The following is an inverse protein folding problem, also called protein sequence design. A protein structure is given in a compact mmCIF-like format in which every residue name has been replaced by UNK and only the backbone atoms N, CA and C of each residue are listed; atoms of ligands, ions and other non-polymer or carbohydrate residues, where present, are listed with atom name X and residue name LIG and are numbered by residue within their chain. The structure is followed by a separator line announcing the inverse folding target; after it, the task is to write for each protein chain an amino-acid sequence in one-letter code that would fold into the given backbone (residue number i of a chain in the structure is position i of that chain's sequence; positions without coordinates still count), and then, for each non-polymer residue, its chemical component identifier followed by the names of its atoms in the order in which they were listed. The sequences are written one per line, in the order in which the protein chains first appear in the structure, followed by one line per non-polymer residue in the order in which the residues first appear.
data_IF_098486271340
#
_entry.id   IF_098486271340
#
_cell.length_a   1.000
_cell.length_b   1.000
_cell.length_c   1.000
_cell.angle_alpha   90.00
_cell.angle_beta   90.00
_cell.angle_gamma   90.00
#
_symmetry.space_group_name_H-M   'P 1'
#
loop_
_entity.id
_entity.type
_entity.pdbx_description
1 polymer ?
#
# COMPACT_ATOMS: atom_id res chain seq x y z
N UNK A 1 34.98 -7.95 26.05
CA UNK A 1 35.68 -8.99 24.54
C UNK A 1 35.91 -7.25 23.45
N UNK A 2 35.06 -6.32 23.30
CA UNK A 2 35.27 -5.51 22.15
C UNK A 2 36.66 -4.26 23.23
N UNK A 3 36.50 -3.85 24.37
CA UNK A 3 37.47 -2.63 24.47
C UNK A 3 38.87 -3.21 24.70
N UNK A 4 39.06 -5.07 24.67
CA UNK A 4 40.30 -5.76 24.47
C UNK A 4 40.89 -5.83 23.36
N UNK A 5 39.67 -5.85 22.55
CA UNK A 5 39.95 -5.83 20.95
C UNK A 5 40.65 -4.94 20.37
N UNK A 6 39.73 -3.51 21.18
CA UNK A 6 40.37 -1.98 20.78
C UNK A 6 41.95 -1.85 21.39
N UNK A 7 42.11 -1.92 22.19
CA UNK A 7 43.41 -1.65 23.06
C UNK A 7 44.56 -2.88 21.78
N UNK A 8 44.63 -4.24 21.76
CA UNK A 8 45.25 -5.15 21.21
C UNK A 8 45.14 -4.45 19.69
N UNK A 9 44.62 -3.93 18.79
CA UNK A 9 44.29 -3.55 17.66
C UNK A 9 45.43 -1.78 17.52
N UNK A 10 44.86 -1.26 18.72
CA UNK A 10 45.31 0.21 18.69
C UNK A 10 46.83 -0.22 18.96
N UNK A 11 47.58 -0.99 19.58
CA UNK A 11 49.21 -1.00 19.68
C UNK A 11 49.74 -1.88 18.49
N UNK A 12 48.98 -2.12 17.12
CA UNK A 12 49.17 -2.04 15.73
C UNK A 12 49.48 -1.02 15.30
N UNK A 13 48.80 0.42 15.61
CA UNK A 13 49.25 1.47 14.79
C UNK A 13 50.04 2.59 15.20
N UNK A 14 50.61 3.38 14.39
CA UNK A 14 51.40 4.54 14.79
C UNK A 14 50.40 5.53 15.57
N UNK A 15 50.97 5.90 16.62
CA UNK A 15 50.24 6.74 17.42
C UNK A 15 50.13 7.98 16.39
N UNK A 16 49.08 9.06 16.58
CA UNK A 16 47.77 8.97 17.63
C UNK A 16 46.90 8.20 17.38
N UNK A 17 46.84 7.37 16.24
CA UNK A 17 45.41 6.87 15.50
C UNK A 17 45.81 5.12 16.55
N UNK A 18 43.96 5.58 17.64
CA UNK A 18 43.67 4.99 18.57
C UNK A 18 42.31 4.00 18.12
N UNK A 19 41.53 2.78 18.23
CA UNK A 19 40.56 2.29 18.15
C UNK A 19 39.64 2.41 19.30
N UNK A 20 38.69 2.73 19.66
CA UNK A 20 37.67 2.82 20.62
C UNK A 20 36.59 1.99 20.23
N UNK A 21 35.83 1.57 21.39
CA UNK A 21 34.73 0.54 21.04
C UNK A 21 33.81 1.97 21.22
N UNK A 22 32.86 1.78 20.01
CA UNK A 22 31.87 3.01 19.72
C UNK A 22 30.76 2.69 20.50
N UNK A 23 30.02 1.33 20.14
CA UNK A 23 28.90 0.50 20.58
C UNK A 23 28.75 -0.50 20.42
N UNK A 24 27.97 -1.32 21.21
CA UNK A 24 27.59 -2.42 21.20
C UNK A 24 26.03 -2.70 20.64
N UNK A 25 25.55 -3.70 20.17
CA UNK A 25 24.38 -3.98 18.91
C UNK A 25 23.81 -5.64 19.54
N UNK A 26 22.85 -5.41 20.63
CA UNK A 26 21.86 -6.45 20.69
C UNK A 26 21.11 -6.65 20.61
N UNK A 27 20.08 -7.31 20.48
CA UNK A 27 20.47 -8.48 19.13
C UNK A 27 20.37 -7.56 18.41
N UNK A 28 20.83 -7.94 17.18
CA UNK A 28 21.04 -7.32 15.70
C UNK A 28 20.03 -8.08 14.75
N UNK A 29 19.57 -7.49 13.97
CA UNK A 29 18.90 -8.05 12.64
C UNK A 29 18.86 -7.15 11.47
N UNK A 30 19.89 -8.17 10.59
CA UNK A 30 20.05 -7.71 9.64
C UNK A 30 19.62 -7.97 8.29
N UNK A 31 18.86 -6.87 7.66
CA UNK A 31 17.85 -7.46 6.73
C UNK A 31 18.49 -7.70 4.99
N UNK A 32 19.44 -6.55 5.10
CA UNK A 32 20.39 -6.67 3.66
C UNK A 32 21.36 -5.70 3.53
N UNK A 33 22.32 -5.49 2.82
CA UNK A 33 23.40 -4.17 2.81
C UNK A 33 22.37 -2.48 2.95
N UNK A 34 22.65 -2.01 4.18
CA UNK A 34 22.24 -1.00 4.72
C UNK A 34 20.89 -0.86 5.36
N UNK A 35 20.68 -1.54 5.68
CA UNK A 35 18.98 -2.00 6.07
C UNK A 35 19.23 -3.07 7.33
N UNK A 36 19.29 -2.58 8.34
CA UNK A 36 19.24 -3.45 9.51
C UNK A 36 18.36 -2.43 11.14
N UNK A 37 17.87 -3.61 11.97
CA UNK A 37 17.49 -2.78 13.13
C UNK A 37 18.54 -3.81 14.24
N UNK A 38 18.79 -2.42 15.40
CA UNK A 38 19.23 -3.30 16.03
C UNK A 38 18.98 -2.72 17.85
N UNK A 39 19.47 -3.36 18.89
CA UNK A 39 18.73 -2.63 20.51
C UNK A 39 20.51 -1.70 20.40
N UNK A 40 20.97 -0.92 20.68
CA UNK A 40 21.94 -0.16 20.60
C UNK A 40 22.21 -0.12 22.01
N UNK A 41 23.61 -0.65 22.78
CA UNK A 41 23.82 -0.54 24.19
C UNK A 41 25.12 0.10 24.30
N UNK A 42 24.78 1.17 25.19
CA UNK A 42 26.33 2.33 25.70
C UNK A 42 26.87 1.72 27.16
N UNK A 43 27.99 2.31 27.52
CA UNK A 43 28.81 1.94 28.75
C UNK A 43 27.84 3.22 29.75
N UNK A 44 27.56 2.86 30.78
CA UNK A 44 26.66 4.09 31.78
C UNK A 44 28.09 4.82 32.63
N UNK A 45 27.92 5.30 33.20
CA UNK A 45 29.13 6.26 34.30
C UNK A 45 28.86 5.31 35.60
N UNK A 46 28.47 4.42 35.73
CA UNK A 46 28.21 2.86 36.37
C UNK A 46 28.99 1.55 36.05
N UNK A 47 29.67 1.97 34.79
CA UNK A 47 30.41 0.89 33.95
C UNK A 47 29.86 -0.59 33.42
N UNK A 48 28.67 -0.08 33.54
CA UNK A 48 27.55 -1.14 33.11
C UNK A 48 27.08 -0.71 31.74
N UNK A 49 26.93 -2.09 30.91
CA UNK A 49 26.06 -1.67 29.44
C UNK A 49 24.57 -1.53 30.03
N UNK A 50 23.85 -0.23 29.31
CA UNK A 50 22.28 -0.01 29.09
C UNK A 50 21.54 0.16 27.95
N UNK A 51 20.52 -0.42 27.85
CA UNK A 51 20.21 -0.02 26.46
C UNK A 51 19.60 1.30 26.27
N UNK A 52 20.25 1.75 25.21
CA UNK A 52 20.10 3.57 24.50
C UNK A 52 19.11 3.26 23.78
N UNK A 53 18.53 2.91 23.17
CA UNK A 53 17.65 3.01 21.84
C UNK A 53 17.82 1.84 20.67
N UNK A 54 16.35 1.60 20.06
CA UNK A 54 16.75 0.99 18.86
C UNK A 54 17.37 1.89 17.20
N UNK A 55 18.73 1.26 16.93
CA UNK A 55 19.18 2.47 16.31
C UNK A 55 18.64 1.21 14.38
N UNK A 56 17.97 1.98 13.36
CA UNK A 56 17.17 1.51 12.79
C UNK A 56 17.69 2.10 11.28
N UNK A 57 18.04 1.44 10.41
CA UNK A 57 19.09 2.23 9.24
C UNK A 57 18.43 1.51 8.07
N UNK A 58 17.54 2.14 6.70
CA UNK A 58 17.05 2.09 5.93
C UNK A 58 15.94 1.07 5.92
N UNK A 59 15.22 0.90 6.97
CA UNK A 59 13.99 0.50 6.62
C UNK A 59 12.59 1.10 6.90
N UNK A 60 11.71 0.51 6.30
CA UNK A 60 10.29 1.75 5.96
C UNK A 60 10.07 2.78 6.98
N UNK A 61 10.89 2.36 8.16
CA UNK A 61 9.77 3.05 9.38
C UNK A 61 10.09 4.54 9.51
N UNK A 62 11.73 4.60 8.58
CA UNK A 62 11.71 6.35 8.64
C UNK A 62 11.23 6.87 7.51
N UNK A 63 10.26 6.65 6.63
CA UNK A 63 10.03 6.88 5.56
C UNK A 63 8.92 7.81 5.83
N UNK A 64 9.22 8.99 5.53
CA UNK A 64 8.00 10.25 5.74
C UNK A 64 6.63 10.30 4.62
N UNK A 65 6.85 9.37 3.55
CA UNK A 65 5.95 8.63 2.13
C UNK A 65 5.07 7.74 2.96
N UNK A 66 4.89 7.03 3.97
CA UNK A 66 4.29 5.63 5.22
C UNK A 66 3.24 6.51 5.78
N UNK A 67 2.04 5.88 5.91
CA UNK A 67 1.38 6.40 6.85
C UNK A 67 1.24 6.37 7.84
N UNK A 68 1.11 7.31 9.32
CA UNK A 68 1.37 6.99 10.63
C UNK A 68 1.28 5.85 11.48
N UNK A 69 0.17 5.05 11.10
CA UNK A 69 -0.32 3.77 11.48
C UNK A 69 1.22 2.79 11.04
N UNK A 70 1.38 2.94 9.40
CA UNK A 70 2.39 2.07 9.10
C UNK A 70 3.46 2.35 10.19
N UNK A 71 3.76 2.95 10.52
CA UNK A 71 5.09 3.10 11.26
C UNK A 71 5.08 3.13 12.36
N UNK A 72 3.54 3.26 13.12
CA UNK A 72 3.38 2.29 14.23
C UNK A 72 3.75 1.14 14.06
N UNK A 73 3.23 0.13 13.37
CA UNK A 73 3.04 -1.50 13.03
C UNK A 73 4.12 -1.59 13.02
N UNK A 74 5.32 -1.12 12.06
CA UNK A 74 6.55 -1.36 11.64
C UNK A 74 7.32 -1.28 12.84
N UNK A 75 6.96 -0.37 13.89
CA UNK A 75 8.19 0.10 15.19
C UNK A 75 7.66 -1.62 15.86
N UNK A 76 6.20 -1.62 16.11
CA UNK A 76 5.65 -2.89 17.51
C UNK A 76 6.47 -3.92 16.75
N UNK A 77 6.41 -4.44 15.30
CA UNK A 77 6.92 -5.78 15.01
C UNK A 77 8.26 -6.06 15.24
N UNK A 78 9.02 -4.94 14.90
CA UNK A 78 10.15 -4.61 15.36
C UNK A 78 10.93 -4.86 16.14
N UNK A 79 10.21 -4.21 17.39
CA UNK A 79 10.53 -4.67 18.91
C UNK A 79 9.88 -6.29 19.10
N UNK A 80 9.21 -6.68 18.45
CA UNK A 80 8.83 -8.01 18.79
C UNK A 80 9.23 -8.96 18.06
N UNK A 81 10.01 -8.73 17.00
CA UNK A 81 11.21 -9.47 16.31
C UNK A 81 12.47 -9.46 17.27
N UNK A 82 13.02 -8.31 17.97
CA UNK A 82 14.08 -7.95 18.69
C UNK A 82 13.92 -8.12 19.86
N UNK A 83 13.30 -8.75 20.56
CA UNK A 83 12.77 -9.58 21.86
C UNK A 83 12.52 -10.73 21.64
N UNK A 84 11.45 -11.39 20.92
CA UNK A 84 11.06 -12.55 20.77
C UNK A 84 12.36 -13.79 20.13
N UNK A 85 12.42 -14.90 20.39
CA UNK A 85 13.28 -15.37 19.65
C UNK A 85 12.25 -16.74 19.25
N UNK A 86 10.96 -16.78 18.43
CA UNK A 86 9.86 -17.25 18.01
C UNK A 86 9.42 -16.36 17.32
N UNK A 87 9.23 -17.39 16.17
CA UNK A 87 8.35 -16.81 14.78
C UNK A 87 6.87 -16.53 14.65
N UNK A 88 6.22 -16.99 16.01
CA UNK A 88 5.03 -17.11 16.21
C UNK A 88 4.40 -14.91 16.46
N UNK A 89 4.84 -14.69 17.36
CA UNK A 89 4.27 -13.42 18.20
C UNK A 89 4.72 -12.64 17.10
N UNK A 90 5.70 -12.37 16.20
CA UNK A 90 5.56 -11.32 15.18
C UNK A 90 4.47 -11.63 13.72
N UNK A 91 4.29 -12.89 13.86
CA UNK A 91 3.32 -13.36 12.49
C UNK A 91 1.37 -13.34 13.05
N UNK A 92 1.75 -13.43 14.33
CA UNK A 92 0.15 -12.79 15.00
C UNK A 92 -0.02 -11.57 15.14
N UNK A 93 1.01 -10.94 15.74
CA UNK A 93 0.88 -9.42 15.52
C UNK A 93 0.54 -8.62 14.42
N UNK A 94 1.52 -9.39 13.57
CA UNK A 94 1.28 -8.45 11.64
C UNK A 94 -0.19 -9.03 11.06
N UNK A 95 -0.78 -9.99 11.53
CA UNK A 95 -2.14 -10.46 10.84
C UNK A 95 -3.33 -9.91 12.01
N UNK A 96 -2.86 -9.31 13.26
CA UNK A 96 -3.73 -8.59 14.00
C UNK A 96 -4.07 -7.54 13.44
N UNK A 97 -2.81 -6.29 13.28
CA UNK A 97 -2.68 -5.29 12.58
C UNK A 97 -3.69 -5.02 10.76
N UNK A 98 -3.05 -6.19 10.26
CA UNK A 98 -3.87 -6.67 9.23
C UNK A 98 -5.39 -6.65 9.18
N UNK A 99 -5.88 -6.98 10.01
CA UNK A 99 -7.37 -7.45 10.06
C UNK A 99 -7.78 -6.12 10.81
N UNK A 100 -7.47 -5.34 11.57
CA UNK A 100 -7.39 -3.49 12.53
C UNK A 100 -7.93 -2.80 11.07
N UNK A 101 -6.41 -2.71 10.12
CA UNK A 101 -7.26 -1.81 9.32
C UNK A 101 -7.96 -2.33 8.18
N UNK A 102 -8.35 -3.75 7.80
CA UNK A 102 -9.63 -4.03 6.78
C UNK A 102 -10.91 -4.19 7.62
N UNK A 103 -10.84 -3.86 8.54
CA UNK A 103 -12.09 -3.57 9.88
C UNK A 103 -12.41 -1.80 9.70
N UNK A 104 -11.94 -1.21 9.22
CA UNK A 104 -11.48 0.09 9.53
C UNK A 104 -11.40 0.60 10.89
N UNK A 105 -11.15 -0.20 11.81
CA UNK A 105 -10.70 0.45 13.12
C UNK A 105 -9.90 1.38 13.24
N UNK A 106 -8.60 1.26 12.21
CA UNK A 106 -7.44 2.36 12.34
C UNK A 106 -8.23 3.95 11.98
N UNK A 107 -7.81 4.75 12.93
CA UNK A 107 -8.55 6.18 12.61
C UNK A 107 -7.65 7.32 11.62
N UNK A 108 -8.63 7.92 10.85
CA UNK A 108 -8.40 8.16 9.43
C UNK A 108 -7.09 9.00 9.50
N UNK A 109 -7.08 9.85 10.26
CA UNK A 109 -5.89 10.99 10.80
C UNK A 109 -4.08 9.96 10.58
N UNK A 110 -4.48 8.62 11.43
CA UNK A 110 -2.96 7.06 11.19
C UNK A 110 -2.54 7.10 9.57
N UNK A 111 -3.76 7.24 8.99
CA UNK A 111 -3.94 7.00 7.28
C UNK A 111 -3.53 8.47 6.23
N UNK A 112 -3.21 9.03 6.68
CA UNK A 112 -3.03 10.21 5.81
C UNK A 112 -1.66 10.17 5.27
N UNK A 113 -1.48 10.10 4.38
CA UNK A 113 -0.11 10.02 3.47
C UNK A 113 0.15 12.24 3.33
N UNK A 114 1.35 12.22 2.88
CA UNK A 114 2.09 13.57 2.16
C UNK A 114 2.87 13.32 1.54
N UNK A 115 2.39 14.09 0.85
CA UNK A 115 3.54 14.55 -0.33
C UNK A 115 4.43 15.49 -0.85
N UNK A 116 5.58 16.01 -0.94
CA UNK A 116 5.83 17.15 -1.23
C UNK A 116 5.79 17.81 -2.77
N UNK A 117 5.29 18.70 -2.83
CA UNK A 117 4.45 19.56 -3.96
C UNK A 117 5.58 20.30 -4.95
N UNK A 118 6.05 19.94 -6.18
CA UNK A 118 6.74 20.34 -6.88
C UNK A 118 5.67 21.40 -7.61
N UNK A 119 7.20 22.54 -8.75
CA UNK A 119 6.51 23.29 -9.43
C UNK A 119 6.37 22.81 -10.74
N UNK A 120 6.57 21.63 -11.22
CA UNK A 120 6.62 20.83 -12.16
C UNK A 120 6.51 19.50 -12.23
N UNK A 121 5.85 18.70 -13.16
CA UNK A 121 6.18 17.23 -13.20
C UNK A 121 6.35 16.85 -14.57
N UNK A 122 7.16 15.97 -14.89
CA UNK A 122 7.09 15.44 -16.64
C UNK A 122 6.24 14.25 -16.34
N UNK A 123 5.21 14.55 -17.77
CA UNK A 123 4.50 14.13 -18.46
C UNK A 123 4.82 13.87 -19.81
N UNK A 124 5.10 12.62 -20.29
CA UNK A 124 4.83 12.17 -21.64
C UNK A 124 6.58 12.74 -22.15
N UNK A 125 6.97 13.42 -21.17
CA UNK A 125 8.41 13.28 -21.51
C UNK A 125 9.28 15.47 -21.70
N UNK A 126 7.19 15.92 -21.36
CA UNK A 126 7.86 17.36 -21.30
C UNK A 126 7.35 17.79 -19.50
N UNK A 127 7.67 18.65 -19.43
CA UNK A 127 7.32 19.22 -18.13
C UNK A 127 6.27 20.44 -18.23
N UNK A 128 5.20 19.83 -17.42
CA UNK A 128 3.58 20.68 -17.26
C UNK A 128 3.88 21.16 -15.60
N UNK A 129 3.35 22.23 -15.89
CA UNK A 129 3.58 22.88 -14.40
C UNK A 129 1.83 22.62 -14.13
N UNK A 130 2.15 22.59 -12.52
CA UNK A 130 1.02 22.76 -11.91
C UNK A 130 0.16 23.90 -11.85
N UNK A 131 0.24 25.08 -12.26
CA UNK A 131 -0.47 26.21 -12.37
C UNK A 131 -0.91 26.38 -14.12
N UNK A 132 -0.79 25.01 -15.15
CA UNK A 132 -1.18 25.08 -16.42
C UNK A 132 -2.53 24.31 -16.25
N UNK A 133 -3.12 25.11 -17.47
CA UNK A 133 -4.40 24.06 -17.82
C UNK A 133 -4.14 22.50 -17.98
N UNK A 134 -2.96 22.06 -18.81
CA UNK A 134 -2.54 20.65 -18.42
C UNK A 134 -1.82 19.87 -17.50
N UNK A 135 -2.71 20.34 -16.36
CA UNK A 135 -1.98 20.22 -14.96
C UNK A 135 -2.89 18.66 -14.48
N UNK A 136 -4.20 18.60 -15.68
CA UNK A 136 -4.96 17.41 -14.64
C UNK A 136 -4.29 16.09 -15.58
N UNK A 137 -3.04 16.11 -16.39
CA UNK A 137 -2.81 15.20 -16.72
C UNK A 137 -1.52 14.90 -15.73
N UNK A 138 -0.96 15.68 -14.81
CA UNK A 138 -0.28 15.24 -13.84
C UNK A 138 -0.71 13.66 -13.34
N UNK A 139 -0.55 12.47 -13.13
CA UNK A 139 -0.73 11.56 -12.83
C UNK A 139 -0.34 11.23 -11.34
N UNK A 140 -0.04 12.08 -10.42
CA UNK A 140 0.35 12.01 -9.01
C UNK A 140 -0.81 12.58 -7.98
N UNK A 141 -0.58 11.80 -7.03
CA UNK A 141 -1.57 12.64 -5.79
C UNK A 141 -1.57 13.43 -5.41
N UNK A 142 -0.78 14.64 -4.97
CA UNK A 142 -0.63 15.42 -4.47
C UNK A 142 -1.06 16.03 -5.59
N UNK A 143 -1.02 16.30 -6.56
CA UNK A 143 -1.24 17.34 -7.59
C UNK A 143 -3.07 17.16 -8.09
N UNK A 144 -2.91 16.19 -8.27
CA UNK A 144 -4.97 15.85 -8.36
C UNK A 144 -6.06 16.27 -6.64
N UNK A 145 -5.24 16.12 -5.66
CA UNK A 145 -5.96 17.17 -4.43
C UNK A 145 -5.49 18.47 -4.47
N UNK A 146 -4.52 19.20 -4.97
CA UNK A 146 -4.27 20.42 -5.30
C UNK A 146 -5.59 20.86 -6.20
N UNK A 147 -5.55 20.19 -7.33
CA UNK A 147 -6.81 20.64 -8.56
C UNK A 147 -8.32 20.22 -7.82
N UNK A 148 -8.07 19.55 -7.42
CA UNK A 148 -9.67 19.19 -6.50
C UNK A 148 -9.71 20.41 -5.82
N UNK A 149 -8.99 20.76 -4.81
CA UNK A 149 -9.42 21.43 -3.90
C UNK A 149 -9.31 23.16 -4.50
N UNK A 150 -8.39 23.76 -5.36
CA UNK A 150 -8.69 25.09 -6.10
C UNK A 150 -10.27 25.01 -6.80
N UNK A 151 -10.44 23.76 -7.83
CA UNK A 151 -12.01 23.42 -8.27
C UNK A 151 -13.12 24.20 -7.39
N UNK A 152 -12.81 23.62 -6.04
CA UNK A 152 -13.80 23.92 -4.64
C UNK A 152 -13.80 25.16 -4.49
N UNK A 153 -12.32 25.70 -4.10
CA UNK A 153 -12.24 27.08 -3.68
C UNK A 153 -10.88 27.66 -3.91
N UNK A 154 -10.93 28.15 -5.02
CA UNK A 154 -9.71 28.86 -5.71
C UNK A 154 -9.04 29.53 -4.65
N UNK A 155 -7.96 29.24 -4.44
CA UNK A 155 -6.69 30.10 -3.40
C UNK A 155 -6.63 29.58 -2.39
N UNK A 156 -7.48 28.24 -2.14
CA UNK A 156 -7.06 27.44 -1.02
C UNK A 156 -5.90 26.49 -0.57
N UNK A 157 -5.66 26.33 -2.07
CA UNK A 157 -5.01 25.15 -2.00
C UNK A 157 -3.50 25.48 -1.68
N UNK A 158 -2.44 24.20 -1.37
CA UNK A 158 -1.01 24.58 -1.46
C UNK A 158 -0.14 24.65 -2.29
N UNK A 159 0.68 25.37 -1.84
CA UNK A 159 1.59 26.08 -2.62
C UNK A 159 2.74 24.84 -3.39
N UNK A 160 3.42 25.53 -4.42
CA UNK A 160 4.76 24.46 -5.10
C UNK A 160 5.95 24.84 -3.63
N UNK A 161 6.35 23.50 -3.17
CA UNK A 161 7.33 23.67 -2.15
C UNK A 161 6.33 22.54 -0.90
N UNK A 162 5.66 23.09 -0.75
CA UNK A 162 4.63 22.76 0.52
C UNK A 162 4.33 20.96 0.50
N UNK A 163 3.77 20.42 1.54
CA UNK A 163 3.53 18.73 1.78
C UNK A 163 1.60 19.12 1.63
N UNK A 164 1.34 18.33 0.72
CA UNK A 164 0.24 18.20 0.18
C UNK A 164 -0.56 17.23 0.86
N UNK A 165 -1.39 16.77 2.11
CA UNK A 165 -1.70 15.64 3.08
C UNK A 165 -2.81 15.11 2.14
N UNK A 166 -3.27 13.84 2.26
CA UNK A 166 -4.65 13.34 1.04
C UNK A 166 -4.71 11.55 2.21
N UNK A 167 -5.74 11.22 1.62
CA UNK A 167 -6.19 9.86 1.98
C UNK A 167 -6.63 9.45 0.52
N UNK A 168 -6.26 7.73 0.59
CA UNK A 168 -7.11 7.31 -0.40
C UNK A 168 -8.30 7.34 -0.27
N UNK A 169 -9.35 7.30 -1.01
CA UNK A 169 -10.74 6.77 -0.89
C UNK A 169 -11.19 5.73 -1.64
N UNK A 170 -12.47 5.34 -1.00
CA UNK A 170 -12.68 4.18 -2.14
C UNK A 170 -14.01 4.96 -3.57
N UNK A 171 -13.53 4.48 -4.45
CA UNK A 171 -14.18 5.59 -5.93
C UNK A 171 -15.17 4.48 -6.36
N UNK A 172 -15.47 3.19 -5.49
CA UNK A 172 -16.00 2.15 -6.42
C UNK A 172 -15.69 1.56 -7.41
N UNK A 173 -14.25 2.27 -8.33
CA UNK A 173 -13.51 1.72 -9.52
C UNK A 173 -12.39 0.92 -8.99
N UNK A 174 -12.52 -0.81 -8.93
CA UNK A 174 -11.14 -1.64 -8.17
C UNK A 174 -10.20 -1.29 -8.98
N UNK A 175 -10.02 -0.96 -10.34
CA UNK A 175 -8.68 -0.51 -10.72
C UNK A 175 -8.78 1.13 -10.76
N UNK A 176 -9.02 2.09 -10.01
CA UNK A 176 -8.77 3.48 -9.90
C UNK A 176 -7.30 3.26 -9.22
N UNK A 177 -6.42 3.82 -10.02
CA UNK A 177 -4.74 4.23 -8.59
C UNK A 177 -5.00 5.28 -8.12
N UNK A 178 -3.92 4.99 -7.33
CA UNK A 178 -3.75 6.36 -5.81
C UNK A 178 -4.13 7.76 -6.93
N UNK A 179 -3.83 7.98 -7.65
CA UNK A 179 -4.14 9.66 -7.90
C UNK A 179 -5.46 9.77 -7.92
N UNK A 180 -6.44 8.83 -8.55
CA UNK A 180 -7.64 8.61 -8.81
C UNK A 180 -8.41 8.89 -6.99
N UNK A 181 -7.75 8.25 -6.20
CA UNK A 181 -8.44 7.67 -5.00
C UNK A 181 -8.11 9.03 -4.33
N UNK A 182 -6.82 9.42 -4.49
CA UNK A 182 -6.67 10.73 -3.74
C UNK A 182 -7.60 12.32 -3.42
N UNK A 183 -7.67 12.33 -2.27
CA UNK A 183 -8.62 13.55 -1.52
C UNK A 183 -7.70 14.26 -0.14
N UNK A 184 -8.22 15.29 -0.36
CA UNK A 184 -8.04 16.29 0.82
C UNK A 184 -8.65 15.72 2.34
N UNK A 185 -7.71 15.22 3.27
CA UNK A 185 -8.07 14.80 4.65
C UNK A 185 -9.54 15.36 5.05
N UNK A 186 -9.52 16.91 5.19
CA UNK A 186 -10.75 17.67 5.73
C UNK A 186 -11.94 17.29 4.62
N UNK A 187 -11.92 17.16 3.43
CA UNK A 187 -13.08 17.08 2.59
C UNK A 187 -13.56 15.58 2.76
N UNK A 188 -12.75 15.25 2.89
CA UNK A 188 -13.19 13.24 3.17
C UNK A 188 -13.93 13.15 4.58
N UNK A 189 -13.64 14.03 6.06
CA UNK A 189 -13.92 14.05 7.12
C UNK A 189 -15.45 14.98 7.08
N UNK A 190 -15.75 16.01 6.26
CA UNK A 190 -16.61 16.61 6.38
C UNK A 190 -18.27 16.30 5.41
N UNK A 191 -17.37 15.45 4.28
CA UNK A 191 -18.46 14.44 3.22
C UNK A 191 -18.77 13.66 4.14
N UNK A 192 -17.28 12.67 5.05
CA UNK A 192 -17.85 11.10 5.22
C UNK A 192 -17.79 10.28 3.87
N UNK A 193 -16.74 10.42 3.19
CA UNK A 193 -16.11 9.91 2.21
C UNK A 193 -15.37 8.30 2.70
N UNK A 194 -15.91 7.64 2.09
CA UNK A 194 -15.09 6.07 2.88
C UNK A 194 -13.71 5.98 1.94
N UNK A 195 -13.42 5.45 3.24
CA UNK A 195 -11.51 5.08 2.65
C UNK A 195 -11.47 4.21 2.22
N UNK A 196 -10.67 3.86 1.41
CA UNK A 196 -10.40 2.61 1.01
C UNK A 196 -9.10 1.58 1.61
N UNK A 197 -9.84 0.94 2.75
CA UNK A 197 -8.76 -0.21 3.54
C UNK A 197 -8.13 -1.31 2.70
N UNK A 198 -8.66 -1.84 1.54
CA UNK A 198 -8.43 -2.89 0.93
C UNK A 198 -7.60 -2.11 0.09
N UNK A 199 -7.56 -0.90 -0.71
CA UNK A 199 -6.01 -0.43 -1.45
C UNK A 199 -4.97 0.03 0.11
N UNK A 200 -5.29 0.53 0.94
CA UNK A 200 -4.31 0.45 1.87
C UNK A 200 -3.29 -0.19 2.39
N UNK A 201 -4.21 -1.55 2.67
CA UNK A 201 -3.73 -2.82 2.95
C UNK A 201 -2.56 -3.86 1.81
N UNK A 202 -3.51 -3.58 0.37
CA UNK A 202 -2.63 -4.15 -0.33
C UNK A 202 -1.54 -3.41 -0.75
N UNK A 203 -1.72 -1.86 -0.93
CA UNK A 203 -0.36 -1.34 -1.48
C UNK A 203 0.37 -0.47 -0.66
N UNK A 204 0.11 -0.67 0.60
CA UNK A 204 0.80 0.37 1.34
C UNK A 204 0.83 -0.51 2.40
N UNK A 205 0.74 -1.77 3.34
CA UNK A 205 0.70 -2.37 4.40
C UNK A 205 1.76 -3.70 4.02
N UNK A 206 1.26 -4.16 3.02
CA UNK A 206 1.12 -5.54 2.87
C UNK A 206 3.18 -5.64 2.69
N UNK A 207 3.33 -4.40 1.22
CA UNK A 207 4.63 -4.48 1.45
C UNK A 207 6.35 -4.23 2.62
N UNK A 208 5.75 -2.93 3.43
CA UNK A 208 6.81 -2.77 4.17
C UNK A 208 6.07 -3.52 4.99
N UNK A 209 5.52 -4.77 5.64
CA UNK A 209 5.21 -5.50 6.90
C UNK A 209 6.25 -7.09 6.32
N UNK A 210 6.16 -7.41 4.94
CA UNK A 210 6.69 -8.34 4.55
C UNK A 210 7.82 -8.33 4.16
N UNK A 211 8.70 -6.94 3.57
CA UNK A 211 9.91 -6.32 3.67
C UNK A 211 10.88 -7.00 5.26
N UNK A 212 9.91 -6.19 6.40
CA UNK A 212 10.37 -6.48 7.38
C UNK A 212 10.44 -7.92 8.12
N UNK A 213 9.60 -8.88 7.55
CA UNK A 213 9.42 -10.07 8.04
C UNK A 213 10.02 -11.50 7.22
N UNK A 214 10.34 -11.27 6.14
CA UNK A 214 10.82 -12.02 4.98
C UNK A 214 12.13 -12.41 5.53
N UNK A 215 13.08 -12.00 6.30
CA UNK A 215 14.05 -12.71 6.81
C UNK A 215 13.54 -13.68 7.82
N UNK A 216 12.81 -14.13 8.75
CA UNK A 216 11.95 -14.59 9.32
C UNK A 216 11.07 -16.02 8.71
N UNK A 217 10.50 -15.93 7.35
CA UNK A 217 10.00 -16.82 7.08
C UNK A 217 10.01 -17.03 5.38
N UNK A 218 9.95 -17.99 5.03
CA UNK A 218 10.65 -18.48 3.49
C UNK A 218 9.14 -17.58 2.48
N UNK A 219 7.96 -17.84 2.61
CA UNK A 219 6.78 -16.69 2.19
C UNK A 219 5.95 -16.22 2.74
N UNK A 220 6.62 -15.30 3.32
CA UNK A 220 5.80 -13.97 4.38
C UNK A 220 4.45 -13.87 4.28
N UNK A 221 4.09 -13.62 2.84
CA UNK A 221 3.24 -12.55 1.79
C UNK A 221 1.48 -13.98 2.30
N UNK A 222 2.26 -15.17 1.62
CA UNK A 222 1.22 -16.36 1.48
C UNK A 222 1.07 -17.02 3.27
N UNK A 223 2.18 -16.97 3.85
CA UNK A 223 2.33 -17.16 5.52
C UNK A 223 1.40 -16.92 5.99
N UNK A 224 1.69 -15.37 6.34
CA UNK A 224 0.58 -14.56 7.37
C UNK A 224 -0.87 -13.80 6.69
N UNK A 225 -0.25 -13.49 5.24
CA UNK A 225 -2.14 -12.48 4.96
C UNK A 225 -2.64 -13.50 3.42
N UNK A 226 -1.75 -14.68 3.18
CA UNK A 226 -3.13 -15.16 1.96
C UNK A 226 -4.75 -15.41 1.77
N UNK A 227 -5.00 -15.64 3.56
CA UNK A 227 -6.58 -15.89 2.99
C UNK A 227 -7.15 -14.40 3.51
N UNK A 228 -5.91 -13.18 3.88
CA UNK A 228 -6.80 -11.76 3.75
C UNK A 228 -6.52 -11.24 2.28
N UNK A 229 -5.66 -11.65 1.90
CA UNK A 229 -5.37 -11.16 0.58
C UNK A 229 -6.18 -11.60 -0.56
N UNK A 230 -6.87 -12.95 -0.66
CA UNK A 230 -8.05 -13.70 -1.27
C UNK A 230 -9.22 -13.02 -1.02
N UNK A 231 -9.69 -12.71 0.27
CA UNK A 231 -10.61 -11.96 0.28
C UNK A 231 -10.84 -10.44 -0.11
N UNK A 232 -9.47 -10.19 -0.19
CA UNK A 232 -9.21 -8.53 -0.94
C UNK A 232 -9.53 -8.56 -2.19
N UNK A 233 -9.36 -9.68 -3.06
CA UNK A 233 -9.48 -9.74 -4.42
C UNK A 233 -10.65 -10.08 -4.91
N UNK A 234 -11.34 -9.14 -5.91
CA UNK A 234 -12.80 -8.92 -6.58
C UNK A 234 -12.86 -10.59 -6.89
N UNK A 235 -14.36 -11.56 -6.53
CA UNK A 235 -14.35 -12.66 -7.28
C UNK A 235 -13.75 -12.79 -8.45
N UNK A 236 -13.39 -13.95 -8.68
CA UNK A 236 -12.92 -14.42 -10.31
C UNK A 236 -13.93 -14.19 -10.87
N UNK A 237 -13.92 -13.42 -12.19
CA UNK A 237 -15.02 -13.27 -12.83
C UNK A 237 -15.04 -14.46 -13.44
N UNK A 238 -16.14 -15.07 -13.37
CA UNK A 238 -16.45 -16.42 -14.12
C UNK A 238 -16.16 -16.09 -16.10
N UNK A 239 -14.85 -16.56 -16.20
CA UNK A 239 -14.22 -15.74 -17.48
C UNK A 239 -15.49 -17.01 -18.52
N UNK A 240 -16.39 -16.05 -19.54
CA UNK A 240 -17.21 -16.66 -19.66
C UNK A 240 -16.60 -17.60 -21.73
N UNK A 241 -16.68 -19.08 -21.92
CA UNK A 241 -15.50 -19.43 -22.49
C UNK A 241 -16.06 -18.31 -23.85
N UNK A 242 -14.60 -17.74 -24.48
CA UNK A 242 -14.55 -16.90 -25.65
C UNK A 242 -15.65 -17.53 -26.83
N UNK A 243 -16.58 -17.04 -27.46
CA UNK A 243 -16.98 -17.38 -28.77
C UNK A 243 -16.19 -17.65 -30.04
N UNK A 244 -15.44 -17.38 -30.06
CA UNK A 244 -13.93 -17.92 -31.25
C UNK A 244 -14.06 -19.46 -30.80
N UNK A 245 -13.62 -19.62 -29.81
CA UNK A 245 -13.52 -21.11 -29.03
C UNK A 245 -14.75 -22.46 -29.24
N UNK A 246 -15.89 -22.00 -29.19
CA UNK A 246 -17.31 -23.06 -28.97
C UNK A 246 -17.81 -23.57 -30.21
N UNK A 247 -17.64 -25.02 -30.12
CA UNK A 247 -18.64 -25.33 -31.37
C UNK A 247 -19.92 -24.86 -30.95
N UNK A 248 -21.06 -25.30 -32.27
CA UNK A 248 -21.91 -24.99 -32.69
C UNK A 248 -22.73 -25.96 -31.48
N UNK A 249 -22.51 -26.89 -31.11
CA UNK A 249 -23.46 -27.28 -30.01
C UNK A 249 -22.82 -27.04 -28.32
N UNK A 250 -22.32 -26.34 -28.25
CA UNK A 250 -21.95 -25.29 -27.02
C UNK A 250 -22.06 -24.20 -27.42
N UNK A 251 -22.84 -23.38 -28.60
CA UNK A 251 -23.69 -22.62 -28.70
C UNK A 251 -24.83 -22.41 -28.38
N UNK A 252 -25.02 -23.56 -29.17
CA UNK A 252 -26.78 -24.33 -28.90
C UNK A 252 -27.38 -24.40 -27.48
N UNK A 253 -26.09 -24.98 -26.76
CA UNK A 253 -26.91 -25.00 -24.87
C UNK A 253 -26.72 -23.50 -24.58
N UNK A 254 -25.35 -22.76 -24.82
CA UNK A 254 -25.73 -21.22 -24.30
C UNK A 254 -26.52 -20.28 -24.76
N UNK A 255 -27.27 -20.68 -26.04
CA UNK A 255 -28.09 -19.66 -26.48
C UNK A 255 -29.38 -20.39 -25.43
N UNK A 256 -29.96 -22.02 -25.36
CA UNK A 256 -30.74 -21.63 -24.20
C UNK A 256 -30.97 -21.72 -23.31
N UNK A 257 -29.84 -21.50 -22.24
CA UNK A 257 -29.29 -21.03 -20.92
C UNK A 257 -29.60 -19.41 -20.99
N UNK A 258 -29.60 -18.57 -22.11
CA UNK A 258 -29.54 -17.38 -22.38
C UNK A 258 -31.23 -17.11 -22.64
N UNK A 259 -32.33 -18.03 -22.68
CA UNK A 259 -33.36 -17.91 -23.27
C UNK A 259 -33.64 -17.44 -24.50
N UNK A 260 -32.70 -17.63 -25.66
CA UNK A 260 -32.27 -17.02 -26.65
C UNK A 260 -32.96 -18.48 -27.86
N UNK A 261 -33.19 -17.88 -29.21
CA UNK A 261 -33.33 -18.75 -30.31
C UNK A 261 -32.37 -19.67 -30.28
N UNK A 262 -31.78 -20.52 -30.76
CA UNK A 262 -31.08 -21.70 -30.50
C UNK A 262 -30.64 -22.39 -32.22
N UNK A 263 -31.69 -21.88 -33.03
CA UNK A 263 -31.98 -22.40 -34.15
C UNK A 263 -30.46 -20.64 -35.24
N UNK A 264 -29.78 -22.10 -35.74
CA UNK A 264 -29.24 -21.30 -36.69
C UNK A 264 -28.43 -21.72 -37.10
N UNK A 265 -26.87 -20.69 -38.34
CA UNK A 265 -25.67 -21.07 -38.14
C UNK A 265 -24.77 -20.63 -37.36
N UNK A 266 -23.23 -21.17 -37.11
CA UNK A 266 -22.36 -20.88 -35.60
C UNK A 266 -22.44 -19.18 -35.83
N UNK A 267 -21.91 -18.10 -37.14
CA UNK A 267 -22.32 -16.72 -37.19
C UNK A 267 -23.27 -15.84 -36.55
N UNK A 268 -24.59 -16.40 -36.83
CA UNK A 268 -25.92 -16.41 -36.36
C UNK A 268 -25.85 -16.49 -34.57
N UNK A 269 -25.84 -17.62 -33.82
CA UNK A 269 -25.59 -18.08 -32.75
C UNK A 269 -24.52 -17.20 -31.76
N UNK A 270 -23.25 -16.99 -32.52
CA UNK A 270 -22.35 -16.27 -32.17
C UNK A 270 -22.93 -14.56 -31.59
N UNK A 271 -23.31 -13.91 -32.83
CA UNK A 271 -23.63 -12.39 -32.90
C UNK A 271 -25.33 -12.08 -31.28
N UNK A 272 -26.04 -13.63 -31.70
CA UNK A 272 -26.96 -13.64 -30.28
C UNK A 272 -26.42 -13.50 -29.35
N UNK A 273 -26.03 -14.61 -29.20
CA UNK A 273 -25.01 -14.74 -27.80
C UNK A 273 -24.47 -13.01 -27.44
N UNK A 274 -23.21 -12.56 -28.40
CA UNK A 274 -22.51 -11.14 -27.88
C UNK A 274 -23.74 -10.32 -27.64
N UNK A 275 -24.71 -10.03 -28.51
CA UNK A 275 -25.61 -9.32 -28.23
C UNK A 275 -26.58 -9.16 -26.45
N UNK A 276 -26.74 -10.43 -26.27
CA UNK A 276 -27.25 -10.64 -24.75
C UNK A 276 -26.05 -10.18 -23.76
N UNK A 277 -24.60 -10.56 -24.03
CA UNK A 277 -23.58 -10.48 -22.91
C UNK A 277 -23.64 -8.78 -22.83
N UNK A 278 -23.64 -8.02 -24.29
CA UNK A 278 -23.80 -6.62 -24.12
C UNK A 278 -24.59 -5.87 -23.08
N UNK A 279 -26.05 -6.29 -23.16
CA UNK A 279 -27.16 -6.28 -22.95
C UNK A 279 -26.96 -6.81 -21.22
N UNK A 280 -26.64 -7.59 -21.06
CA UNK A 280 -26.52 -7.85 -19.59
C UNK A 280 -25.08 -7.10 -18.82
N UNK A 281 -24.14 -6.86 -19.42
CA UNK A 281 -23.33 -5.92 -18.87
C UNK A 281 -24.00 -4.18 -19.09
N UNK A 282 -24.58 -4.05 -19.87
CA UNK A 282 -25.67 -2.70 -19.53
C UNK A 282 -26.29 -2.72 -18.89
N UNK A 283 -27.42 -3.15 -18.34
CA UNK A 283 -28.25 -4.02 -17.05
C UNK A 283 -27.62 -3.84 -15.96
N UNK A 284 -26.33 -4.87 -15.80
CA UNK A 284 -25.63 -4.79 -14.48
C UNK A 284 -24.97 -3.29 -14.60
N UNK A 285 -24.41 -2.15 -14.86
CA UNK A 285 -24.02 -0.83 -14.90
C UNK A 285 -24.98 -0.19 -14.52
N UNK A 286 -26.45 -0.28 -15.30
CA UNK A 286 -27.64 0.77 -14.51
C UNK A 286 -27.77 0.12 -13.00
N UNK A 287 -27.90 -1.03 -12.84
CA UNK A 287 -28.20 -1.50 -11.49
C UNK A 287 -27.30 -0.75 -10.51
N UNK A 288 -25.79 -1.28 -10.74
CA UNK A 288 -25.01 -0.57 -9.88
C UNK A 288 -25.03 1.28 -9.59
N UNK A 289 -25.34 1.92 -10.66
CA UNK A 289 -26.06 3.61 -10.71
C UNK A 289 -26.97 3.37 -10.33
N UNK A 290 -28.36 2.64 -9.86
CA UNK A 290 -28.96 2.84 -9.11
C UNK A 290 -29.01 2.68 -7.92
N UNK A 291 -28.13 1.89 -7.69
CA UNK A 291 -27.87 1.16 -6.01
C UNK A 291 -26.80 2.16 -5.52
N UNK A 292 -26.35 3.06 -6.03
CA UNK A 292 -25.38 4.10 -5.52
C UNK A 292 -26.10 5.37 -5.23
N UNK A 293 -27.28 5.68 -6.42
CA UNK A 293 -27.95 6.78 -6.04
C UNK A 293 -28.86 6.56 -5.01
N UNK A 294 -29.33 5.15 -4.51
CA UNK A 294 -30.13 4.87 -3.63
C UNK A 294 -29.49 4.58 -2.17
N UNK A 295 -28.55 4.65 -2.07
CA UNK A 295 -27.21 4.90 -1.35
C UNK A 295 -26.80 6.62 -0.70
N UNK A 296 -27.17 7.41 -1.06
CA UNK A 296 -26.80 8.81 -1.50
C UNK A 296 -27.86 9.21 -1.22
N UNK A 297 -29.11 9.26 -1.28
CA UNK A 297 -30.01 9.78 -0.34
C UNK A 297 -30.28 8.96 1.50
#
# INVERSE_FOLDING_TARGET
IGERAAEECSALFKKPNNLELEKVYWPYFLYSKKRYAAKLWTKGKDDQMHMDYIDVKGLQLVRRDNTPHMREVCKELLDVVLTSSDTGPPKELAKERAIELLSGDVPHDKLILSQGLSDSYKVNGKAVSIKSAESCNINQADVQVVIKMRERKPGSEPQSGDRVPYLLTNTGDPKARAFEKSEDPVYVKENNIPVDYKYYFINKFLNPVCDLLDPLFENTKQEIFGELINQCKPPPKKREPALSTMKKNDLVEECKKLGLDSDGIISELKNRIKNARIKHEESVEDLFKQYELEQSK
#
